data_IF_283052146277
#
_entry.id   IF_283052146277
#
_cell.length_a   1.000
_cell.length_b   1.000
_cell.length_c   1.000
_cell.angle_alpha   90.00
_cell.angle_beta   90.00
_cell.angle_gamma   90.00
#
_symmetry.space_group_name_H-M   'P 1'
#
loop_
_entity.id
_entity.type
_entity.pdbx_description
1 polymer ?
#
# COMPACT_ATOMS: atom_id res chain seq x y z
N UNK A 1 25.44 -39.62 -12.49
CA UNK A 1 25.84 -39.04 -11.39
C UNK A 1 25.07 -38.27 -10.52
N UNK A 2 24.88 -38.97 -9.47
CA UNK A 2 23.82 -37.91 -8.54
C UNK A 2 24.76 -37.62 -7.63
N UNK A 3 24.97 -35.95 -7.63
CA UNK A 3 25.73 -35.14 -6.82
C UNK A 3 24.90 -35.35 -5.10
N UNK A 4 25.70 -36.30 -4.17
CA UNK A 4 25.10 -36.10 -2.73
C UNK A 4 25.19 -34.85 -2.17
N UNK A 5 23.70 -34.52 -1.94
CA UNK A 5 23.95 -33.18 -1.02
C UNK A 5 24.24 -33.43 0.39
N UNK A 6 25.45 -32.64 0.85
CA UNK A 6 25.64 -33.03 2.55
C UNK A 6 24.47 -32.82 2.94
N UNK A 7 23.23 -33.82 3.69
CA UNK A 7 22.15 -33.91 4.60
C UNK A 7 22.81 -33.36 6.24
N UNK A 8 23.16 -32.04 6.56
CA UNK A 8 23.68 -32.18 8.01
C UNK A 8 22.92 -32.81 8.65
N UNK A 9 22.84 -34.49 8.88
CA UNK A 9 22.37 -35.18 10.79
C UNK A 9 21.72 -33.43 11.40
N UNK A 10 20.19 -33.19 11.31
CA UNK A 10 19.85 -31.67 12.62
C UNK A 10 19.83 -30.80 11.77
N UNK A 11 19.94 -30.69 10.57
CA UNK A 11 19.02 -29.52 10.16
C UNK A 11 17.51 -29.06 10.34
N UNK A 12 17.28 -28.28 11.36
CA UNK A 12 15.92 -28.27 11.86
C UNK A 12 14.45 -27.78 10.24
N UNK A 13 13.98 -28.58 10.24
CA UNK A 13 12.94 -28.73 8.93
C UNK A 13 13.35 -26.73 8.89
N UNK A 14 13.57 -26.35 8.20
CA UNK A 14 12.48 -25.22 7.64
C UNK A 14 10.80 -25.16 7.28
N UNK A 15 10.18 -25.35 8.27
CA UNK A 15 8.53 -25.19 8.36
C UNK A 15 8.74 -23.73 7.11
N UNK A 16 8.35 -23.49 5.82
CA UNK A 16 7.76 -23.15 5.01
C UNK A 16 6.29 -23.10 4.89
N UNK A 17 5.48 -22.46 6.04
CA UNK A 17 4.39 -22.66 5.75
C UNK A 17 3.37 -21.78 6.12
N UNK A 18 2.23 -21.60 6.01
CA UNK A 18 1.32 -20.47 7.34
C UNK A 18 0.91 -21.29 8.30
N UNK A 19 0.68 -20.42 9.71
CA UNK A 19 0.39 -21.38 10.64
C UNK A 19 -1.34 -21.70 10.41
N UNK A 20 -2.08 -22.43 11.09
CA UNK A 20 -3.06 -23.34 10.99
C UNK A 20 -3.82 -21.79 11.29
N UNK A 21 -5.00 -21.40 10.79
CA UNK A 21 -5.47 -20.37 11.24
C UNK A 21 -6.47 -21.00 12.24
N UNK A 22 -6.46 -20.27 13.20
CA UNK A 22 -7.83 -19.93 14.45
C UNK A 22 -9.17 -20.22 13.57
N UNK A 23 -9.60 -21.20 14.24
CA UNK A 23 -11.32 -20.87 13.47
C UNK A 23 -12.41 -20.04 14.16
N UNK A 24 -13.48 -19.18 13.59
CA UNK A 24 -14.06 -18.63 14.68
C UNK A 24 -14.96 -18.79 15.57
N UNK A 25 -15.18 -20.37 15.99
CA UNK A 25 -15.49 -20.91 17.35
C UNK A 25 -14.54 -20.94 18.11
N UNK A 26 -13.45 -20.57 18.26
CA UNK A 26 -12.51 -21.02 18.91
C UNK A 26 -11.75 -19.72 19.37
N UNK A 27 -11.82 -18.94 18.64
CA UNK A 27 -12.01 -17.34 18.89
C UNK A 27 -12.94 -16.77 19.34
N UNK A 28 -14.48 -17.37 18.87
CA UNK A 28 -15.73 -16.79 19.97
C UNK A 28 -15.54 -17.75 21.57
N UNK A 29 -14.93 -18.27 21.73
CA UNK A 29 -14.92 -19.03 23.27
C UNK A 29 -13.96 -18.17 24.09
N UNK A 30 -12.75 -17.91 23.36
CA UNK A 30 -11.49 -16.84 24.01
C UNK A 30 -12.72 -15.60 24.64
N UNK A 31 -13.21 -14.88 23.54
CA UNK A 31 -14.22 -14.27 23.14
C UNK A 31 -15.49 -14.15 24.79
N UNK A 32 -15.49 -15.40 25.09
CA UNK A 32 -16.76 -15.87 26.01
C UNK A 32 -15.76 -15.57 27.45
N UNK A 33 -14.46 -16.15 27.08
CA UNK A 33 -14.04 -16.27 28.70
C UNK A 33 -13.47 -14.73 29.17
N UNK A 34 -13.20 -14.20 27.87
CA UNK A 34 -12.78 -12.64 28.62
C UNK A 34 -14.09 -11.68 29.01
N UNK A 35 -15.58 -12.30 28.54
CA UNK A 35 -16.54 -11.73 28.94
C UNK A 35 -16.95 -12.10 30.47
N UNK A 36 -16.25 -13.89 30.44
CA UNK A 36 -16.41 -14.33 32.29
C UNK A 36 -15.77 -13.14 33.31
N UNK A 37 -14.60 -13.17 32.12
CA UNK A 37 -13.34 -12.72 33.32
C UNK A 37 -13.85 -10.94 33.52
N UNK A 38 -14.57 -9.87 33.01
CA UNK A 38 -15.32 -8.87 32.73
C UNK A 38 -16.04 -9.07 33.57
N UNK A 39 -17.28 -9.76 33.82
CA UNK A 39 -18.58 -10.00 34.55
C UNK A 39 -18.10 -10.61 36.06
N UNK A 40 -17.23 -11.36 36.24
CA UNK A 40 -16.73 -11.55 37.55
C UNK A 40 -15.90 -11.14 38.18
N UNK A 41 -15.05 -9.75 37.99
CA UNK A 41 -13.70 -9.34 38.08
C UNK A 41 -13.51 -9.25 39.22
N UNK A 42 -15.00 -8.92 40.08
CA UNK A 42 -14.63 -8.27 41.44
C UNK A 42 -14.48 -9.59 42.24
N UNK A 43 -14.96 -10.79 42.25
CA UNK A 43 -14.25 -12.20 42.72
C UNK A 43 -12.59 -12.24 42.98
N UNK A 44 -11.70 -11.61 42.51
CA UNK A 44 -10.17 -12.03 42.24
C UNK A 44 -9.85 -12.89 40.88
N UNK A 45 -8.65 -12.63 40.67
CA UNK A 45 -8.19 -13.32 39.62
C UNK A 45 -7.77 -14.98 40.36
N UNK A 46 -7.42 -14.97 41.58
CA UNK A 46 -7.28 -16.84 41.75
C UNK A 46 -8.51 -17.32 41.90
N UNK A 47 -9.81 -16.67 42.02
CA UNK A 47 -11.26 -17.42 42.42
C UNK A 47 -11.58 -17.70 40.40
N UNK A 48 -10.97 -17.13 39.84
CA UNK A 48 -11.50 -16.83 38.29
C UNK A 48 -11.20 -17.56 37.48
N UNK A 49 -9.92 -17.80 37.90
CA UNK A 49 -8.52 -19.12 37.62
C UNK A 49 -8.89 -20.57 38.18
N UNK A 50 -9.54 -20.80 39.11
CA UNK A 50 -10.18 -21.87 39.85
C UNK A 50 -10.87 -22.31 39.27
N UNK A 51 -12.22 -21.49 38.75
CA UNK A 51 -13.50 -21.73 38.40
C UNK A 51 -13.06 -22.14 37.08
N UNK A 52 -12.24 -21.93 35.99
CA UNK A 52 -11.86 -21.37 34.71
C UNK A 52 -11.15 -23.18 35.12
N UNK A 53 -10.21 -23.27 35.91
CA UNK A 53 -9.74 -24.76 35.74
C UNK A 53 -10.54 -26.02 36.02
N UNK A 54 -11.49 -25.43 36.28
CA UNK A 54 -12.73 -27.14 36.67
C UNK A 54 -13.31 -26.97 35.08
N UNK A 55 -13.04 -26.01 34.06
CA UNK A 55 -13.80 -26.29 32.89
C UNK A 55 -12.65 -26.59 31.93
N UNK A 56 -11.67 -26.02 31.81
CA UNK A 56 -10.50 -26.28 30.92
C UNK A 56 -9.63 -27.02 31.86
N UNK A 57 -8.85 -28.27 30.85
CA UNK A 57 -8.02 -29.40 31.68
C UNK A 57 -6.60 -28.36 31.51
N UNK A 58 -6.30 -27.67 32.17
CA UNK A 58 -5.12 -26.56 32.47
C UNK A 58 -4.84 -26.07 34.65
N UNK A 59 -3.73 -26.45 34.37
CA UNK A 59 -3.20 -26.05 35.65
C UNK A 59 -3.72 -24.37 36.72
N UNK A 60 -4.25 -24.35 37.74
CA UNK A 60 -4.66 -23.06 37.94
C UNK A 60 -3.74 -22.19 37.79
N UNK A 61 -2.50 -22.48 38.03
CA UNK A 61 -1.45 -21.27 38.53
C UNK A 61 -0.78 -20.94 36.88
N UNK A 62 -0.97 -22.19 35.83
CA UNK A 62 -1.20 -21.62 34.15
C UNK A 62 -2.19 -20.36 34.04
N UNK A 63 -3.11 -20.92 34.24
CA UNK A 63 -4.36 -20.22 33.76
C UNK A 63 -4.59 -18.82 34.39
N UNK A 64 -3.99 -18.75 35.69
CA UNK A 64 -3.97 -17.40 36.45
C UNK A 64 -3.23 -16.48 35.46
N UNK A 65 -1.79 -16.89 35.11
CA UNK A 65 -0.82 -16.01 34.34
C UNK A 65 -1.52 -16.10 32.73
N UNK A 66 -2.27 -17.08 32.16
CA UNK A 66 -2.86 -16.44 30.62
C UNK A 66 -3.74 -15.76 30.95
N UNK A 67 -4.53 -15.88 31.98
CA UNK A 67 -5.53 -14.66 31.85
C UNK A 67 -5.33 -13.13 32.85
N UNK A 68 -4.27 -13.40 33.59
CA UNK A 68 -3.64 -12.04 34.13
C UNK A 68 -4.01 -10.43 33.17
N UNK A 69 -3.32 -10.68 32.08
CA UNK A 69 -3.54 -9.27 30.93
C UNK A 69 -5.07 -9.13 30.83
N UNK A 70 -5.91 -9.81 31.07
CA UNK A 70 -7.18 -9.69 30.44
C UNK A 70 -8.17 -9.21 31.79
N UNK A 71 -7.52 -9.80 33.14
CA UNK A 71 -8.42 -9.11 34.45
C UNK A 71 -7.63 -7.81 34.79
N UNK A 72 -6.08 -7.14 34.62
CA UNK A 72 -5.76 -5.99 34.56
C UNK A 72 -6.77 -5.43 33.34
N UNK A 73 -6.72 -5.57 32.40
CA UNK A 73 -7.58 -4.95 31.38
C UNK A 73 -9.08 -4.55 31.71
N UNK A 74 -9.59 -5.42 32.62
CA UNK A 74 -10.96 -5.38 32.78
C UNK A 74 -11.23 -4.37 33.87
N UNK A 75 -10.39 -4.02 34.80
CA UNK A 75 -10.20 -2.66 35.51
C UNK A 75 -10.47 -1.79 35.30
N UNK A 76 -9.85 -1.50 34.31
CA UNK A 76 -9.84 -0.15 33.82
C UNK A 76 -10.68 0.74 32.38
N UNK A 77 -10.34 -0.94 31.45
CA UNK A 77 -11.73 -0.37 29.95
C UNK A 77 -11.92 -1.73 29.84
N UNK A 78 -13.12 -1.87 29.19
CA UNK A 78 -13.79 -2.62 28.28
C UNK A 78 -13.39 -3.71 27.59
N UNK A 79 -13.70 -4.67 28.03
CA UNK A 79 -12.59 -5.84 27.75
C UNK A 79 -13.29 -6.32 26.22
N UNK A 80 -12.65 -6.49 25.30
CA UNK A 80 -13.26 -7.30 23.75
C UNK A 80 -13.46 -8.15 24.15
N UNK A 81 -14.99 -8.90 23.68
CA UNK A 81 -15.68 -10.30 23.77
C UNK A 81 -16.00 -10.68 22.66
N UNK A 82 -16.58 -11.61 22.73
CA UNK A 82 -17.86 -12.45 21.40
C UNK A 82 -19.04 -11.74 21.59
N UNK A 83 -18.74 -10.38 22.38
CA UNK A 83 -19.95 -9.25 21.71
C UNK A 83 -19.63 -8.12 21.23
N UNK A 84 -18.56 -7.64 21.98
CA UNK A 84 -17.79 -6.19 21.60
C UNK A 84 -16.43 -6.13 21.50
N UNK A 85 -16.89 -5.36 20.09
CA UNK A 85 -15.41 -4.87 19.26
C UNK A 85 -15.01 -3.75 19.90
N UNK A 86 -13.97 -3.95 20.09
CA UNK A 86 -12.93 -2.17 20.79
C UNK A 86 -11.82 -1.38 19.96
N UNK A 87 -12.07 -0.74 19.71
CA UNK A 87 -10.92 0.15 19.14
C UNK A 87 -10.30 1.20 19.82
N UNK A 88 -8.79 0.94 19.35
CA UNK A 88 -7.92 2.00 20.25
C UNK A 88 -7.03 1.93 19.45
N UNK A 89 -6.02 3.67 19.42
CA UNK A 89 -5.09 4.00 18.87
C UNK A 89 -4.14 4.76 19.93
N UNK A 90 -2.71 3.95 19.49
CA UNK A 90 -1.63 3.99 20.09
C UNK A 90 -0.69 4.48 18.81
N UNK A 91 0.35 5.65 19.16
CA UNK A 91 0.82 6.53 18.04
C UNK A 91 0.41 6.00 16.30
N UNK A 92 1.28 5.40 15.69
CA UNK A 92 0.70 5.41 14.25
C UNK A 92 -0.29 3.96 14.30
N UNK A 93 -0.36 3.16 15.27
CA UNK A 93 -0.94 1.89 15.01
C UNK A 93 -2.55 1.87 15.77
N UNK A 94 -3.63 2.03 15.07
CA UNK A 94 -5.09 1.45 14.85
C UNK A 94 -5.35 -0.21 15.41
N UNK A 95 -5.52 -0.48 16.86
CA UNK A 95 -5.88 -1.62 16.99
C UNK A 95 -7.85 -2.16 16.95
N UNK A 96 -7.95 -3.01 16.03
CA UNK A 96 -9.40 -3.43 16.19
C UNK A 96 -9.58 -4.77 17.21
N UNK A 97 -9.83 -4.83 17.98
CA UNK A 97 -10.14 -5.83 18.91
C UNK A 97 -11.00 -6.53 18.40
N UNK A 98 -11.16 -7.77 18.37
CA UNK A 98 -12.62 -8.45 17.60
C UNK A 98 -11.51 -10.07 17.66
N UNK A 99 -12.39 -11.16 18.25
CA UNK A 99 -12.97 -12.27 18.06
C UNK A 99 -13.16 -13.08 16.77
N UNK A 100 -13.00 -12.62 15.91
CA UNK A 100 -13.53 -13.81 14.34
C UNK A 100 -12.49 -14.37 14.06
N UNK A 101 -11.12 -14.67 14.85
CA UNK A 101 -10.35 -16.06 13.58
C UNK A 101 -9.67 -15.67 12.63
N UNK A 102 -9.07 -16.04 12.53
CA UNK A 102 -7.56 -16.01 11.35
C UNK A 102 -8.16 -15.13 10.17
N UNK A 103 -9.33 -16.34 9.46
CA UNK A 103 -9.66 -16.08 8.22
C UNK A 103 -10.64 -14.74 8.38
N UNK A 104 -12.04 -14.44 9.40
CA UNK A 104 -12.44 -13.88 9.05
C UNK A 104 -11.34 -12.07 9.37
N UNK A 105 -10.84 -12.15 10.41
CA UNK A 105 -10.09 -11.04 10.56
C UNK A 105 -9.26 -10.45 9.53
N UNK A 106 -8.53 -11.36 8.71
CA UNK A 106 -8.39 -10.99 7.28
C UNK A 106 -8.92 -10.54 6.68
N UNK A 107 -10.29 -10.92 6.38
CA UNK A 107 -10.45 -10.67 5.29
C UNK A 107 -11.24 -9.15 5.55
N UNK A 108 -11.34 -8.82 6.99
CA UNK A 108 -11.77 -7.71 7.72
C UNK A 108 -10.63 -6.62 7.38
N UNK A 109 -9.03 -7.04 7.60
CA UNK A 109 -8.20 -6.22 7.73
C UNK A 109 -8.24 -6.11 6.07
N UNK A 110 -7.96 -6.71 4.50
CA UNK A 110 -8.34 -6.64 3.67
C UNK A 110 -9.25 -5.43 3.41
N UNK A 111 -10.73 -5.62 3.64
CA UNK A 111 -11.58 -5.05 3.02
C UNK A 111 -11.13 -3.38 3.90
N UNK A 112 -10.51 -3.39 4.96
CA UNK A 112 -10.52 -1.56 5.78
C UNK A 112 -9.38 -0.99 4.65
N UNK A 113 -8.29 -1.78 4.97
CA UNK A 113 -7.31 -1.52 3.83
C UNK A 113 -7.33 -1.13 2.09
N UNK A 114 -8.62 -1.71 1.38
CA UNK A 114 -9.36 -0.81 0.48
C UNK A 114 -10.04 0.44 0.57
N UNK A 115 -10.96 0.38 1.74
CA UNK A 115 -11.70 1.70 1.97
C UNK A 115 -11.16 2.73 2.33
N UNK A 116 -9.90 2.30 3.41
CA UNK A 116 -9.18 3.69 4.01
C UNK A 116 -7.95 4.55 3.23
N UNK A 117 -8.30 6.02 3.21
CA UNK A 117 -7.01 6.13 2.33
C UNK A 117 -5.15 5.99 2.57
N UNK A 118 -4.61 5.45 1.65
CA UNK A 118 -3.70 5.26 1.73
C UNK A 118 -2.80 6.23 1.92
N UNK A 119 -1.47 6.10 2.39
CA UNK A 119 -0.69 4.30 2.84
C UNK A 119 -1.46 4.03 4.06
N UNK A 120 -1.66 2.85 3.93
CA UNK A 120 -2.24 1.82 5.06
C UNK A 120 -1.66 0.82 5.11
N UNK A 121 -0.93 -0.13 5.79
CA UNK A 121 -0.72 -1.08 6.20
C UNK A 121 -1.42 -1.97 7.10
N UNK A 122 -1.68 -3.51 6.90
CA UNK A 122 -2.42 -3.81 7.91
C UNK A 122 -2.16 -5.39 8.22
N UNK A 123 -2.37 -5.74 9.30
CA UNK A 123 -1.91 -7.76 9.69
C UNK A 123 -2.98 -7.41 10.53
N UNK A 124 -3.02 -8.90 10.77
CA UNK A 124 -4.49 -9.60 11.64
C UNK A 124 -3.69 -11.07 12.68
N UNK A 125 -4.07 -10.82 13.68
CA UNK A 125 -4.30 -12.50 14.53
C UNK A 125 -5.62 -12.47 14.63
N UNK A 126 -5.88 -13.83 15.52
CA UNK A 126 -7.12 -14.52 15.75
C UNK A 126 -8.23 -13.77 16.39
N UNK A 127 -7.38 -12.36 17.04
CA UNK A 127 -8.86 -11.91 17.76
C UNK A 127 -8.19 -10.53 17.90
N UNK A 128 -7.50 -9.69 16.78
CA UNK A 128 -6.81 -8.36 16.75
C UNK A 128 -6.92 -8.08 14.78
N UNK A 129 -7.24 -6.95 14.29
CA UNK A 129 -6.61 -6.48 13.75
C UNK A 129 -6.05 -4.87 13.66
N UNK A 130 -4.79 -4.77 12.90
CA UNK A 130 -4.13 -3.86 13.18
C UNK A 130 -3.76 -3.39 11.83
N UNK A 131 -3.96 -2.00 12.19
CA UNK A 131 -3.91 -0.70 10.67
C UNK A 131 -2.54 0.25 11.03
N UNK A 132 -1.58 0.14 10.63
CA UNK A 132 -0.59 0.83 10.89
C UNK A 132 -0.67 2.41 9.83
N UNK A 133 -0.94 3.78 10.30
CA UNK A 133 -1.27 4.67 9.38
C UNK A 133 -1.19 5.80 10.35
N UNK A 134 -0.27 6.80 10.78
CA UNK A 134 -0.49 7.93 11.02
C UNK A 134 -1.92 8.67 10.99
N UNK A 135 -1.91 9.00 9.66
CA UNK A 135 -3.36 9.62 9.81
C UNK A 135 -4.52 9.23 9.86
N UNK A 136 -4.65 7.99 10.45
CA UNK A 136 -5.51 7.30 10.40
C UNK A 136 -6.43 7.17 12.06
N UNK A 137 -7.56 7.56 11.96
CA UNK A 137 -8.33 7.51 13.16
C UNK A 137 -9.37 6.70 13.88
N UNK A 138 -8.89 6.14 14.97
CA UNK A 138 -10.19 4.99 15.36
C UNK A 138 -11.83 5.61 14.77
N UNK A 139 -12.23 6.65 14.64
CA UNK A 139 -13.36 7.23 14.44
C UNK A 139 -13.72 6.84 12.66
N UNK A 140 -12.69 6.80 11.97
CA UNK A 140 -12.32 6.86 10.55
C UNK A 140 -12.32 5.23 9.91
N UNK A 141 -11.85 4.67 11.16
CA UNK A 141 -12.19 2.76 11.19
C UNK A 141 -13.46 2.88 11.17
N UNK A 142 -14.37 2.98 12.27
CA UNK A 142 -15.50 2.97 12.75
C UNK A 142 -16.72 3.29 11.45
N UNK A 143 -16.25 4.10 10.91
CA UNK A 143 -17.65 5.04 9.80
C UNK A 143 -17.36 4.13 8.51
N UNK A 144 -15.91 3.02 8.47
CA UNK A 144 -16.02 1.72 7.37
C UNK A 144 -16.43 0.30 7.93
N UNK A 145 -17.05 0.24 9.11
CA UNK A 145 -17.07 -0.87 9.48
C UNK A 145 -18.73 -1.10 9.19
N UNK A 146 -19.00 -1.67 8.00
CA UNK A 146 -20.38 -1.71 7.38
C UNK A 146 -20.00 -2.82 6.52
N UNK A 147 -20.59 -3.44 5.95
CA UNK A 147 -20.14 -5.00 4.86
C UNK A 147 -20.81 -3.88 3.51
N UNK A 148 -20.83 -2.99 2.99
CA UNK A 148 -21.19 -2.62 2.15
C UNK A 148 -20.37 -2.70 1.03
N UNK A 149 -20.56 -3.45 -0.14
CA UNK A 149 -19.59 -3.86 -1.42
C UNK A 149 -18.20 -4.96 -0.55
N UNK A 150 -18.44 -5.39 0.60
CA UNK A 150 -17.38 -5.70 0.98
C UNK A 150 -16.27 -7.29 0.11
N UNK A 151 -17.29 -7.63 -0.38
CA UNK A 151 -16.32 -8.75 -1.36
C UNK A 151 -15.79 -8.12 -1.97
N UNK A 152 -16.34 -7.07 -3.04
CA UNK A 152 -15.47 -6.10 -4.35
C UNK A 152 -14.57 -5.56 -3.77
N UNK A 153 -14.57 -4.88 -2.46
CA UNK A 153 -13.17 -4.04 -2.03
C UNK A 153 -12.17 -5.54 -1.32
N UNK A 154 -12.49 -6.76 -0.88
CA UNK A 154 -11.58 -7.09 -0.77
C UNK A 154 -10.76 -7.80 -1.84
N UNK A 155 -11.21 -8.09 -2.46
CA UNK A 155 -10.91 -8.24 -4.09
C UNK A 155 -9.80 -7.26 -4.78
N UNK A 156 -10.42 -5.85 -4.33
CA UNK A 156 -9.27 -4.89 -4.89
C UNK A 156 -7.76 -4.84 -4.13
N UNK A 157 -7.81 -5.31 -2.90
CA UNK A 157 -6.52 -5.65 -2.22
C UNK A 157 -5.65 -6.35 -1.93
N UNK A 158 -6.36 -7.94 -2.65
CA UNK A 158 -5.89 -9.24 -2.86
C UNK A 158 -4.23 -9.52 -3.74
N UNK A 159 -4.80 -8.75 -4.65
CA UNK A 159 -3.45 -8.84 -5.65
C UNK A 159 -2.11 -8.60 -5.14
N UNK A 160 -2.41 -7.08 -4.12
CA UNK A 160 -1.20 -6.84 -3.82
C UNK A 160 -0.94 -7.39 -2.81
N UNK A 161 -1.30 -7.88 -1.54
CA UNK A 161 -0.71 -8.90 -0.73
C UNK A 161 0.14 -9.63 -1.09
N UNK A 162 1.23 -10.39 -0.03
CA UNK A 162 2.45 -11.04 -0.08
C UNK A 162 1.59 -12.67 -0.14
N UNK A 163 0.18 -12.81 0.76
CA UNK A 163 -0.50 -13.85 0.64
C UNK A 163 -0.62 -14.10 -0.82
N UNK A 164 -1.63 -13.27 -1.40
CA UNK A 164 -1.74 -13.95 -3.05
C UNK A 164 -0.28 -13.96 -3.41
N UNK A 165 0.45 -13.50 -3.31
CA UNK A 165 1.91 -13.60 -4.10
C UNK A 165 2.46 -14.92 -3.92
N UNK A 166 2.50 -15.37 -2.52
CA UNK A 166 2.80 -17.08 -2.54
C UNK A 166 1.96 -17.82 -2.84
N UNK A 167 0.46 -17.71 -2.84
CA UNK A 167 -0.41 -18.71 -3.27
C UNK A 167 -0.01 -18.58 -5.19
N UNK A 168 0.25 -17.60 -5.62
CA UNK A 168 -0.11 -17.65 -7.08
C UNK A 168 1.81 -18.07 -7.49
N UNK A 169 2.58 -18.15 -6.84
CA UNK A 169 4.38 -18.73 -6.62
C UNK A 169 3.58 -20.40 -6.83
N UNK A 170 2.86 -20.77 -5.30
CA UNK A 170 3.08 -22.25 -5.29
C UNK A 170 1.91 -22.50 -6.17
N UNK A 171 1.21 -21.65 -6.85
CA UNK A 171 0.16 -22.39 -8.13
C UNK A 171 1.05 -22.64 -9.40
N UNK A 172 1.87 -21.57 -9.62
CA UNK A 172 2.93 -21.76 -10.85
C UNK A 172 3.76 -22.64 -11.22
N UNK A 173 4.33 -23.45 -9.71
CA UNK A 173 4.66 -24.41 -9.73
C UNK A 173 4.22 -25.38 -9.91
N UNK A 174 3.01 -25.05 -8.97
CA UNK A 174 2.59 -27.15 -9.06
C UNK A 174 1.73 -26.94 -10.91
N UNK A 175 1.71 -25.72 -11.47
CA UNK A 175 1.53 -25.91 -13.32
C UNK A 175 2.31 -25.75 -14.11
N UNK A 176 3.74 -26.10 -13.15
CA UNK A 176 5.26 -26.18 -14.09
C UNK A 176 5.56 -25.10 -14.80
N UNK A 177 4.90 -23.89 -14.38
CA UNK A 177 5.60 -22.44 -14.71
C UNK A 177 6.81 -22.19 -15.04
N UNK A 178 6.77 -22.66 -13.15
CA UNK A 178 7.95 -21.77 -12.68
C UNK A 178 8.51 -23.23 -11.97
N UNK A 179 9.87 -23.66 -12.12
CA UNK A 179 10.20 -25.04 -11.77
C UNK A 179 10.93 -24.92 -10.69
N UNK A 180 11.00 -26.73 -9.85
CA UNK A 180 10.68 -26.76 -8.86
C UNK A 180 12.17 -26.21 -8.19
N UNK A 181 12.42 -25.36 -7.31
CA UNK A 181 13.68 -24.89 -6.95
C UNK A 181 14.32 -23.73 -7.51
N UNK A 182 13.69 -22.98 -8.36
CA UNK A 182 14.04 -21.71 -9.46
C UNK A 182 14.01 -20.50 -7.80
N UNK A 183 14.89 -20.10 -7.87
CA UNK A 183 14.82 -19.05 -7.59
C UNK A 183 14.03 -17.50 -7.71
N UNK A 184 12.84 -17.10 -7.19
CA UNK A 184 12.07 -16.24 -7.60
C UNK A 184 12.16 -15.41 -6.62
N UNK A 185 13.03 -13.97 -7.31
CA UNK A 185 12.72 -13.10 -5.90
C UNK A 185 11.61 -12.00 -6.22
N UNK A 186 10.76 -11.14 -5.19
CA UNK A 186 9.92 -10.57 -4.74
C UNK A 186 9.06 -9.87 -6.08
N UNK A 187 10.53 -9.62 -7.43
CA UNK A 187 10.29 -8.60 -8.14
C UNK A 187 9.75 -8.93 -9.31
N UNK A 188 10.55 -10.13 -9.71
CA UNK A 188 9.87 -11.00 -10.65
C UNK A 188 8.52 -11.67 -10.22
N UNK A 189 8.13 -12.61 -9.30
CA UNK A 189 6.92 -12.80 -9.22
C UNK A 189 6.22 -11.71 -9.71
N UNK A 190 6.28 -10.05 -8.82
CA UNK A 190 5.25 -9.23 -9.55
C UNK A 190 5.02 -9.01 -11.16
N UNK A 191 6.04 -9.28 -11.56
CA UNK A 191 6.38 -9.38 -13.53
C UNK A 191 5.39 -10.56 -13.65
N UNK A 192 5.68 -11.06 -13.12
CA UNK A 192 4.96 -12.37 -13.23
C UNK A 192 3.42 -12.40 -13.73
N UNK A 193 3.02 -12.01 -12.35
CA UNK A 193 1.76 -12.20 -11.77
C UNK A 193 1.05 -10.95 -13.03
N UNK A 194 1.74 -10.28 -13.43
CA UNK A 194 1.16 -9.18 -13.82
C UNK A 194 1.42 -9.42 -15.33
N UNK A 195 2.29 -10.08 -15.70
CA UNK A 195 2.31 -10.64 -17.05
C UNK A 195 1.01 -11.87 -17.28
N UNK A 196 0.72 -12.59 -16.28
CA UNK A 196 0.06 -13.60 -16.48
C UNK A 196 -1.84 -13.46 -15.55
N UNK A 197 -1.87 -12.00 -15.52
CA UNK A 197 -3.32 -11.49 -15.32
C UNK A 197 -4.22 -12.37 -16.43
N UNK A 198 -5.43 -12.93 -15.33
CA UNK A 198 -6.74 -13.16 -16.54
C UNK A 198 -6.12 -14.91 -16.63
N UNK A 199 -5.20 -15.10 -16.72
CA UNK A 199 -4.68 -16.60 -16.99
C UNK A 199 -5.09 -17.41 -15.85
N UNK A 200 -4.93 -18.70 -16.42
CA UNK A 200 -5.76 -19.82 -15.48
C UNK A 200 -4.51 -19.97 -14.22
N UNK A 201 -3.24 -20.00 -14.08
CA UNK A 201 -2.80 -20.07 -12.92
C UNK A 201 -3.00 -18.64 -11.79
N UNK A 202 -3.25 -17.40 -12.17
CA UNK A 202 -3.99 -16.05 -12.08
C UNK A 202 -4.84 -16.77 -11.05
N UNK A 203 -6.07 -17.29 -11.84
CA UNK A 203 -7.36 -16.97 -11.40
C UNK A 203 -7.65 -18.18 -10.74
N UNK A 204 -6.87 -19.17 -10.87
CA UNK A 204 -6.96 -19.85 -9.29
C UNK A 204 -6.55 -19.78 -8.19
N UNK A 205 -5.10 -18.87 -8.21
CA UNK A 205 -4.29 -18.68 -7.24
C UNK A 205 -4.91 -17.51 -6.14
N UNK A 206 -5.87 -16.60 -6.75
CA UNK A 206 -6.85 -15.48 -6.60
C UNK A 206 -8.02 -16.34 -6.24
N UNK A 207 -9.08 -16.91 -6.73
CA UNK A 207 -10.06 -17.89 -6.11
C UNK A 207 -9.84 -18.29 -4.93
N UNK A 208 -8.28 -19.45 -5.16
CA UNK A 208 -7.80 -20.10 -3.76
C UNK A 208 -7.79 -18.69 -2.53
N UNK A 209 -7.36 -17.37 -2.53
CA UNK A 209 -7.16 -17.16 -1.88
C UNK A 209 -8.30 -16.14 -1.25
N UNK A 210 -9.39 -15.93 -1.91
CA UNK A 210 -10.68 -15.83 -2.03
C UNK A 210 -11.23 -16.66 -0.93
N UNK A 211 -11.26 -17.73 -1.10
CA UNK A 211 -12.07 -18.88 -0.69
C UNK A 211 -11.51 -19.80 0.48
N UNK A 212 -10.15 -19.79 0.32
CA UNK A 212 -9.49 -20.71 0.92
C UNK A 212 -9.10 -19.81 2.50
N UNK A 213 -8.56 -18.67 2.38
CA UNK A 213 -7.86 -18.58 2.90
C UNK A 213 -8.69 -16.59 3.51
N UNK A 214 -9.83 -16.85 3.45
CA UNK A 214 -10.28 -15.73 3.97
C UNK A 214 -11.95 -15.84 3.92
N UNK A 215 -12.49 -15.28 4.85
CA UNK A 215 -13.72 -15.94 5.41
C UNK A 215 -14.98 -15.10 5.11
N UNK A 216 -15.04 -14.40 3.88
CA UNK A 216 -15.59 -13.03 3.49
C UNK A 216 -17.03 -13.20 3.58
N UNK A 217 -18.14 -14.55 4.57
CA UNK A 217 -19.06 -14.56 4.63
C UNK A 217 -19.01 -14.41 6.21
N UNK A 218 -18.18 -14.66 6.48
CA UNK A 218 -18.34 -14.80 8.29
C UNK A 218 -17.94 -13.08 8.61
N UNK A 219 -16.52 -12.49 7.57
CA UNK A 219 -17.15 -11.10 8.33
C UNK A 219 -17.67 -10.05 7.64
N UNK A 220 -18.78 -10.62 6.64
CA UNK A 220 -19.74 -9.69 6.50
C UNK A 220 -21.20 -9.90 7.25
N UNK A 221 -21.42 -10.98 8.14
CA UNK A 221 -21.93 -11.29 8.62
C UNK A 221 -21.73 -10.40 10.53
N UNK A 222 -20.34 -10.28 11.06
CA UNK A 222 -19.78 -9.83 12.31
C UNK A 222 -20.23 -8.67 12.03
N UNK A 223 -19.93 -7.51 10.60
CA UNK A 223 -20.00 -5.69 10.04
C UNK A 223 -21.54 -6.08 10.04
N UNK A 224 -22.31 -6.96 9.44
CA UNK A 224 -23.79 -6.85 9.89
C UNK A 224 -24.34 -6.77 11.06
N UNK A 225 -23.97 -7.09 12.29
CA UNK A 225 -24.24 -7.45 13.81
C UNK A 225 -23.36 -6.29 14.23
N UNK A 226 -22.46 -5.77 14.08
CA UNK A 226 -21.89 -4.51 14.32
C UNK A 226 -22.83 -3.46 14.22
N UNK A 227 -23.11 -3.11 12.94
CA UNK A 227 -23.82 -2.43 12.41
C UNK A 227 -25.16 -2.18 12.83
N UNK A 228 -25.61 -3.37 13.18
CA UNK A 228 -27.45 -3.25 14.09
C UNK A 228 -27.02 -3.64 15.40
N UNK A 229 -26.10 -3.21 16.25
CA UNK A 229 -26.07 -3.15 17.23
C UNK A 229 -25.93 -5.08 17.83
N UNK A 230 -25.75 -5.63 17.71
CA UNK A 230 -26.00 -7.12 18.37
C UNK A 230 -24.37 -7.44 18.99
N UNK A 231 -23.40 -6.66 17.92
CA UNK A 231 -22.25 -6.51 18.75
C UNK A 231 -21.98 -4.99 19.19
N UNK A 232 -21.76 -4.68 20.42
CA UNK A 232 -21.33 -3.31 20.73
C UNK A 232 -20.22 -3.13 20.07
N UNK A 233 -20.04 -1.98 19.51
CA UNK A 233 -18.42 -1.05 19.14
C UNK A 233 -18.19 -0.46 19.88
N UNK A 234 -16.79 -0.30 20.35
CA UNK A 234 -16.44 0.51 21.83
C UNK A 234 -14.95 1.25 21.01
N UNK A 235 -15.19 2.86 21.17
CA UNK A 235 -13.78 3.45 21.00
C UNK A 235 -13.39 4.34 21.90
N UNK A 236 -12.16 3.40 22.23
CA UNK A 236 -11.10 3.83 23.32
C UNK A 236 -10.65 5.37 22.91
N UNK A 237 -10.44 5.75 21.38
CA UNK A 237 -9.81 6.85 21.04
C UNK A 237 -8.49 7.20 21.17
N UNK A 238 -7.51 8.03 20.74
CA UNK A 238 -6.11 7.92 20.72
C UNK A 238 -5.25 7.88 22.18
N UNK A 239 -4.91 6.62 22.97
CA UNK A 239 -4.23 6.21 23.95
C UNK A 239 -2.77 6.72 24.05
N UNK A 240 -2.12 7.15 25.44
CA UNK A 240 -0.98 7.77 25.29
C UNK A 240 -0.16 6.05 25.69
N UNK A 241 -0.43 5.17 26.21
CA UNK A 241 0.05 4.10 26.33
C UNK A 241 -1.14 2.86 25.93
N UNK A 242 -0.74 2.05 24.69
CA UNK A 242 -1.78 0.80 24.77
C UNK A 242 -2.33 -0.36 25.95
N UNK A 243 -3.50 -0.41 25.93
CA UNK A 243 -4.51 -1.05 26.44
C UNK A 243 -3.68 -2.47 26.79
N UNK A 244 -3.52 -3.18 28.48
CA UNK A 244 -2.86 -4.39 28.44
C UNK A 244 -3.05 -5.57 27.85
N UNK A 245 -4.23 -5.70 26.91
CA UNK A 245 -4.96 -6.99 25.72
C UNK A 245 -4.17 -6.20 24.30
N UNK A 246 -4.12 -5.08 24.45
CA UNK A 246 -3.14 -4.31 23.08
C UNK A 246 -1.73 -4.75 22.95
N UNK A 247 -1.23 -5.02 24.15
CA UNK A 247 0.31 -4.56 24.50
C UNK A 247 0.70 -5.99 24.83
N UNK A 248 0.08 -6.85 24.79
CA UNK A 248 0.23 -8.78 24.49
C UNK A 248 0.48 -8.58 22.68
N UNK A 249 -0.91 -8.19 21.97
CA UNK A 249 -0.62 -8.39 20.86
C UNK A 249 0.38 -8.03 19.95
N UNK A 250 0.56 -6.32 20.80
CA UNK A 250 1.97 -5.64 19.80
C UNK A 250 3.16 -6.45 19.77
N UNK A 251 3.51 -7.13 21.24
CA UNK A 251 4.62 -7.87 21.75
C UNK A 251 4.89 -8.91 20.29
N UNK A 252 3.82 -9.54 19.84
CA UNK A 252 4.09 -10.57 19.22
C UNK A 252 4.17 -10.16 17.54
N UNK A 253 3.42 -9.02 17.58
CA UNK A 253 3.83 -8.60 16.31
C UNK A 253 4.93 -8.13 15.63
N UNK A 254 5.72 -7.59 16.39
CA UNK A 254 7.45 -7.17 15.58
C UNK A 254 7.47 -7.88 14.42
N UNK A 255 7.50 -7.79 13.61
CA UNK A 255 7.66 -8.44 11.92
C UNK A 255 7.08 -9.30 10.89
N UNK A 256 5.26 -8.99 11.44
CA UNK A 256 4.25 -9.46 10.81
C UNK A 256 3.46 -8.37 9.93
N UNK A 257 4.25 -7.37 10.05
CA UNK A 257 3.13 -6.05 9.43
C UNK A 257 3.20 -6.15 7.52
N UNK A 258 2.11 -6.44 6.89
CA UNK A 258 1.87 -6.39 5.47
C UNK A 258 1.81 -5.14 5.03
N UNK A 259 2.83 -4.40 4.33
CA UNK A 259 2.42 -3.69 3.42
C UNK A 259 1.76 -3.38 2.49
N UNK A 260 0.32 -3.67 2.48
CA UNK A 260 -0.81 -3.36 1.60
C UNK A 260 -0.74 -2.00 0.46
N UNK A 261 0.25 -2.37 -0.81
CA UNK A 261 0.33 -1.19 -1.40
C UNK A 261 -0.94 -1.09 -2.32
N UNK A 262 -1.25 -0.23 -1.73
CA UNK A 262 -3.13 -0.02 -3.11
C UNK A 262 -2.40 0.69 -4.08
N UNK A 263 -3.33 0.34 -5.00
CA UNK A 263 -3.33 0.46 -6.63
C UNK A 263 -3.02 2.18 -6.92
N UNK A 264 -3.34 2.81 -5.86
CA UNK A 264 -2.94 4.13 -5.90
C UNK A 264 -1.43 4.75 -5.74
N UNK A 265 -0.84 3.63 -5.38
CA UNK A 265 0.65 4.04 -5.57
C UNK A 265 0.86 4.91 -7.09
N UNK A 266 0.56 4.25 -8.10
CA UNK A 266 0.74 5.08 -9.33
C UNK A 266 -0.06 6.36 -9.46
N UNK A 267 -1.00 6.63 -8.61
CA UNK A 267 -2.04 7.60 -8.47
C UNK A 267 -0.85 8.89 -8.01
N UNK A 268 -0.27 8.35 -6.78
CA UNK A 268 0.55 8.90 -6.17
C UNK A 268 1.82 9.64 -6.16
N UNK A 269 2.44 8.69 -6.98
CA UNK A 269 3.86 8.87 -7.59
C UNK A 269 3.25 9.70 -8.84
N UNK A 270 2.45 9.79 -9.70
CA UNK A 270 1.49 10.78 -10.53
C UNK A 270 1.74 12.22 -10.40
N UNK A 271 0.46 12.51 -8.89
CA UNK A 271 0.91 13.67 -8.56
C UNK A 271 2.20 14.22 -7.83
N UNK A 272 2.73 13.55 -7.42
CA UNK A 272 3.91 13.80 -6.67
C UNK A 272 4.80 13.89 -8.17
N UNK A 273 4.59 13.29 -9.14
CA UNK A 273 5.64 14.33 -10.58
C UNK A 273 4.91 15.25 -10.65
N UNK A 274 3.54 15.38 -11.14
CA UNK A 274 2.82 16.44 -11.47
C UNK A 274 3.64 17.56 -10.55
N UNK A 275 3.20 17.93 -9.31
CA UNK A 275 3.85 18.76 -8.56
C UNK A 275 5.03 19.30 -9.28
N UNK A 276 5.92 18.46 -8.25
CA UNK A 276 7.21 18.68 -8.90
C UNK A 276 7.65 19.14 -10.41
N UNK A 277 7.11 18.76 -11.76
CA UNK A 277 7.13 19.54 -12.75
C UNK A 277 6.23 20.77 -12.76
N UNK A 278 5.48 20.70 -12.57
CA UNK A 278 4.81 22.28 -12.06
C UNK A 278 5.41 23.52 -11.41
N UNK A 279 6.33 23.11 -10.43
CA UNK A 279 6.93 23.98 -9.62
C UNK A 279 8.15 24.54 -10.28
N UNK A 280 8.79 23.67 -11.31
CA UNK A 280 9.97 23.90 -11.51
C UNK A 280 9.94 25.16 -12.45
N UNK A 281 11.31 26.19 -12.59
CA UNK A 281 11.38 26.93 -13.38
C UNK A 281 11.78 26.60 -14.88
N UNK A 282 11.37 27.58 -15.79
CA UNK A 282 12.52 27.23 -17.45
C UNK A 282 12.40 28.58 -18.08
N UNK A 283 13.70 28.82 -18.06
CA UNK A 283 13.91 29.34 -19.31
C UNK A 283 13.33 29.51 -20.62
N UNK A 284 12.99 29.92 -21.13
CA UNK A 284 12.04 29.42 -22.43
C UNK A 284 13.05 30.99 -23.64
N UNK A 285 13.53 30.51 -24.63
CA UNK A 285 13.92 31.50 -25.85
C UNK A 285 12.60 31.54 -26.65
N UNK A 286 12.18 33.09 -27.01
CA UNK A 286 11.64 32.99 -28.69
C UNK A 286 12.61 32.54 -30.12
N UNK A 287 12.51 31.27 -30.55
CA UNK A 287 12.90 30.87 -32.04
C UNK A 287 12.36 31.66 -33.14
N UNK A 288 11.95 32.42 -33.04
CA UNK A 288 10.87 33.06 -34.32
C UNK A 288 11.67 34.52 -34.39
N UNK A 289 11.58 35.64 -33.43
CA UNK A 289 12.01 36.76 -33.36
C UNK A 289 13.16 36.90 -32.49
N UNK A 290 13.60 35.34 -32.18
CA UNK A 290 15.71 35.79 -31.15
C UNK A 290 14.95 36.92 -30.31
N UNK A 291 14.12 37.69 -29.76
CA UNK A 291 14.31 38.57 -28.70
C UNK A 291 13.60 38.58 -27.63
N UNK A 292 13.56 36.97 -27.26
CA UNK A 292 12.81 37.04 -25.77
C UNK A 292 13.40 35.74 -24.98
N UNK A 293 13.86 36.02 -23.87
CA UNK A 293 13.73 35.18 -22.97
C UNK A 293 13.04 35.52 -21.51
N UNK A 294 13.18 34.58 -21.13
CA UNK A 294 12.46 34.74 -19.69
C UNK A 294 12.53 33.57 -19.19
N UNK A 295 12.44 33.63 -17.46
CA UNK A 295 12.72 32.41 -16.79
C UNK A 295 11.37 32.69 -16.20
N UNK A 296 10.25 31.36 -16.05
CA UNK A 296 9.02 30.97 -15.88
C UNK A 296 8.67 29.67 -15.14
N UNK A 297 7.65 29.55 -14.04
CA UNK A 297 7.22 28.46 -13.30
C UNK A 297 6.28 28.35 -14.36
N UNK A 298 6.65 26.57 -14.70
CA UNK A 298 5.65 25.72 -15.14
C UNK A 298 4.88 25.80 -14.93
N UNK A 299 4.16 26.18 -14.03
CA UNK A 299 2.49 25.80 -13.46
C UNK A 299 1.88 27.45 -13.49
N UNK A 300 2.59 28.45 -13.79
CA UNK A 300 1.73 29.63 -14.35
C UNK A 300 1.62 30.37 -15.42
N UNK A 301 2.15 29.21 -16.38
CA UNK A 301 2.19 29.62 -18.03
C UNK A 301 0.72 28.51 -18.55
N UNK A 302 -0.03 29.42 -18.74
CA UNK A 302 -1.54 28.83 -19.57
C UNK A 302 -0.84 28.71 -20.77
N UNK A 303 -0.61 29.21 -21.58
CA UNK A 303 -0.25 29.01 -23.04
C UNK A 303 1.05 29.84 -23.57
N UNK A 304 2.10 28.84 -23.99
CA UNK A 304 3.93 29.72 -24.41
C UNK A 304 3.47 30.25 -25.35
N UNK A 305 3.38 32.28 -25.24
CA UNK A 305 3.10 32.71 -26.06
C UNK A 305 4.51 33.71 -26.22
N UNK A 306 5.18 33.86 -27.23
CA UNK A 306 6.11 35.56 -27.00
C UNK A 306 5.57 36.74 -26.79
N UNK A 307 5.43 37.33 -25.58
CA UNK A 307 5.45 38.63 -25.24
C UNK A 307 5.61 39.72 -25.99
N UNK A 308 6.67 39.64 -27.38
CA UNK A 308 7.46 40.27 -27.85
C UNK A 308 6.83 40.06 -29.49
N UNK A 309 6.44 38.77 -30.11
CA UNK A 309 6.10 38.97 -31.18
C UNK A 309 4.63 38.08 -31.39
N UNK A 310 4.26 37.10 -30.65
CA UNK A 310 2.75 36.82 -30.79
C UNK A 310 3.21 35.44 -30.55
N UNK A 311 4.58 34.93 -31.28
CA UNK A 311 4.90 33.78 -31.67
C UNK A 311 4.65 32.82 -30.51
N UNK A 312 3.79 31.39 -31.18
CA UNK A 312 4.17 30.25 -30.06
C UNK A 312 5.21 29.42 -29.88
N UNK A 313 6.43 29.40 -30.99
CA UNK A 313 7.58 28.86 -30.82
C UNK A 313 8.74 29.16 -29.85
N UNK A 314 8.07 29.33 -28.66
CA UNK A 314 9.23 29.25 -27.34
C UNK A 314 9.68 28.29 -27.08
N UNK A 315 11.52 28.11 -26.95
CA UNK A 315 11.84 26.87 -26.74
C UNK A 315 12.61 26.72 -25.57
N UNK A 316 12.49 25.90 -24.84
CA UNK A 316 12.52 25.69 -23.66
C UNK A 316 14.65 25.44 -23.57
N UNK A 317 15.20 25.80 -22.67
CA UNK A 317 16.57 26.02 -22.46
C UNK A 317 17.50 26.00 -21.22
N UNK A 318 18.38 24.73 -21.06
CA UNK A 318 18.89 24.38 -19.22
C UNK A 318 19.75 25.53 -19.28
N UNK A 319 19.85 27.03 -20.16
CA UNK A 319 21.15 27.97 -19.43
C UNK A 319 19.73 28.91 -19.07
N UNK A 320 20.79 30.07 -18.15
CA UNK A 320 20.12 31.01 -17.42
C UNK A 320 19.98 32.22 -18.49
N UNK A 321 18.88 33.35 -18.08
CA UNK A 321 18.19 34.22 -18.95
C UNK A 321 19.38 34.93 -19.66
N UNK A 322 20.33 35.29 -18.87
CA UNK A 322 21.22 36.63 -19.64
C UNK A 322 22.35 35.66 -20.61
N UNK A 323 22.63 34.16 -20.33
CA UNK A 323 23.57 33.04 -21.52
C UNK A 323 22.39 32.50 -22.46
N UNK A 324 21.13 32.91 -22.25
CA UNK A 324 20.15 32.59 -23.23
C UNK A 324 20.01 33.66 -24.30
N UNK A 325 20.30 35.24 -23.51
CA UNK A 325 19.82 36.49 -24.46
C UNK A 325 21.39 36.30 -25.55
N UNK A 326 22.55 35.72 -24.54
CA UNK A 326 23.77 35.97 -25.37
C UNK A 326 23.54 35.20 -26.46
N UNK A 327 23.03 33.95 -26.21
CA UNK A 327 22.72 32.72 -27.62
C UNK A 327 21.76 33.67 -28.70
N UNK A 328 20.38 34.65 -28.49
CA UNK A 328 19.67 34.91 -29.04
C UNK A 328 20.66 35.87 -29.98
N UNK A 329 21.33 36.70 -29.36
CA UNK A 329 22.22 37.79 -30.05
C UNK A 329 23.18 36.94 -30.92
N UNK A 330 23.99 36.38 -30.79
CA UNK A 330 24.57 35.04 -31.58
C UNK A 330 23.80 34.96 -32.81
N UNK A 331 22.63 34.44 -32.63
CA UNK A 331 21.72 34.19 -33.49
C UNK A 331 21.58 35.36 -34.57
N UNK A 332 21.21 36.25 -34.12
CA UNK A 332 20.94 37.65 -35.19
C UNK A 332 21.82 37.72 -35.94
N UNK A 333 23.16 37.49 -35.33
CA UNK A 333 24.71 38.01 -36.06
C UNK A 333 25.03 36.42 -37.18
N UNK A 334 23.80 35.93 -37.75
CA UNK A 334 23.86 34.47 -38.09
C UNK A 334 24.55 33.24 -37.66
N UNK A 335 25.24 33.11 -36.35
CA UNK A 335 26.10 32.33 -35.64
C UNK A 335 24.65 31.13 -35.20
N UNK A 336 25.06 30.31 -35.79
CA UNK A 336 24.32 28.63 -35.53
C UNK A 336 25.13 28.09 -34.78
N UNK A 337 24.77 27.93 -33.99
CA UNK A 337 25.10 27.21 -32.25
C UNK A 337 24.31 25.98 -32.12
N UNK A 338 24.81 24.67 -31.92
CA UNK A 338 24.46 23.77 -31.86
C UNK A 338 22.82 23.44 -30.52
N UNK A 339 23.15 24.30 -29.49
CA UNK A 339 22.13 24.56 -28.34
C UNK A 339 20.98 25.63 -29.24
N UNK A 340 21.26 26.12 -29.86
CA UNK A 340 19.96 27.16 -31.12
C UNK A 340 19.34 25.64 -32.22
N UNK A 341 19.99 25.14 -32.64
CA UNK A 341 19.54 24.31 -33.29
C UNK A 341 18.61 23.18 -32.66
N UNK A 342 18.84 22.76 -31.31
CA UNK A 342 18.12 21.85 -30.79
C UNK A 342 16.89 22.57 -30.10
N UNK A 343 17.03 24.10 -29.42
CA UNK A 343 15.81 24.88 -29.11
C UNK A 343 15.02 25.26 -30.60
N UNK A 344 15.42 25.14 -31.71
CA UNK A 344 14.28 25.22 -32.57
C UNK A 344 13.64 24.41 -33.19
N UNK A 345 13.97 23.23 -32.81
CA UNK A 345 13.24 21.82 -32.74
C UNK A 345 12.77 21.24 -31.88
N UNK A 346 12.60 22.37 -30.51
CA UNK A 346 11.97 22.47 -29.16
C UNK A 346 10.63 23.49 -29.63
N UNK A 347 10.94 24.32 -30.20
CA UNK A 347 10.29 25.51 -30.66
C UNK A 347 9.08 24.94 -31.60
N UNK A 348 9.38 24.09 -32.00
CA UNK A 348 8.35 23.13 -33.13
C UNK A 348 6.80 22.76 -32.13
N UNK A 349 8.17 21.97 -31.39
CA UNK A 349 7.13 20.52 -30.26
C UNK A 349 6.22 21.86 -29.43
N UNK A 350 6.73 23.14 -28.96
CA UNK A 350 5.79 23.74 -28.07
C UNK A 350 4.91 24.19 -28.76
N UNK A 351 5.47 24.39 -30.39
CA UNK A 351 4.09 25.34 -31.01
C UNK A 351 3.10 24.62 -31.29
N UNK A 352 3.29 23.17 -31.38
CA UNK A 352 1.87 22.21 -31.39
C UNK A 352 1.56 21.65 -29.85
N UNK A 353 2.34 21.12 -28.75
CA UNK A 353 1.96 20.78 -27.98
C UNK A 353 1.68 21.50 -26.72
N UNK A 354 2.46 22.88 -26.84
CA UNK A 354 2.26 24.05 -25.75
C UNK A 354 2.53 23.67 -24.57
N UNK A 355 1.92 23.90 -23.28
CA UNK A 355 2.49 23.77 -22.31
C UNK A 355 2.83 21.79 -21.67
N UNK A 356 1.87 21.17 -22.36
CA UNK A 356 2.44 19.38 -22.46
C UNK A 356 4.29 19.47 -22.89
N UNK A 357 4.82 19.96 -24.21
CA UNK A 357 5.79 19.98 -24.59
C UNK A 357 7.40 20.92 -23.09
N UNK A 358 6.91 21.68 -22.87
CA UNK A 358 7.21 22.32 -21.47
C UNK A 358 7.35 20.83 -20.67
N UNK A 359 6.26 20.40 -20.11
CA UNK A 359 6.37 19.78 -18.89
C UNK A 359 7.40 18.13 -19.51
N UNK A 360 6.69 18.11 -20.84
CA UNK A 360 7.99 17.09 -21.05
C UNK A 360 9.32 17.09 -21.46
N UNK A 361 9.69 18.65 -21.74
CA UNK A 361 11.03 19.01 -21.41
C UNK A 361 12.02 18.51 -20.19
N UNK A 362 10.74 19.42 -19.47
CA UNK A 362 11.59 19.15 -17.34
C UNK A 362 11.37 18.00 -17.00
N UNK A 363 10.91 17.19 -17.67
CA UNK A 363 10.43 15.28 -17.18
C UNK A 363 12.07 15.04 -17.83
N UNK A 364 12.89 15.23 -18.46
CA UNK A 364 13.92 14.80 -19.40
C UNK A 364 13.35 13.70 -20.47
N UNK A 365 12.87 13.96 -20.93
CA UNK A 365 12.05 13.50 -22.33
C UNK A 365 13.12 14.02 -23.30
N UNK A 366 13.21 13.26 -24.56
CA UNK A 366 14.21 13.75 -25.33
C UNK A 366 13.44 14.02 -26.68
N UNK A 367 13.62 14.58 -27.73
CA UNK A 367 13.25 15.39 -28.77
C UNK A 367 11.96 14.24 -29.51
N UNK A 368 11.92 13.02 -29.49
CA UNK A 368 11.49 12.30 -30.18
C UNK A 368 10.40 11.35 -28.67
N UNK A 369 10.98 11.41 -28.12
CA UNK A 369 9.57 11.07 -26.56
C UNK A 369 8.92 12.32 -26.19
N UNK A 370 9.28 13.63 -26.82
CA UNK A 370 8.48 14.62 -26.38
C UNK A 370 7.53 14.90 -27.43
N UNK A 371 7.98 14.59 -28.91
CA UNK A 371 6.75 14.42 -29.72
C UNK A 371 5.18 13.44 -30.04
N UNK A 372 5.81 12.19 -29.18
CA UNK A 372 4.77 11.33 -28.81
C UNK A 372 4.13 11.87 -27.49
N UNK A 373 4.36 12.23 -26.64
CA UNK A 373 3.60 13.05 -25.74
C UNK A 373 2.88 13.51 -25.42
N UNK A 374 3.25 14.99 -26.39
CA UNK A 374 2.75 15.87 -26.05
C UNK A 374 1.06 15.34 -27.07
N UNK A 375 1.11 13.93 -27.41
CA UNK A 375 -0.43 13.49 -28.08
C UNK A 375 -1.03 12.46 -27.24
N UNK A 376 0.13 12.32 -26.38
CA UNK A 376 -0.93 11.68 -24.84
C UNK A 376 -2.19 11.94 -24.52
N UNK A 377 -2.83 11.34 -24.17
CA UNK A 377 -3.87 12.03 -23.30
C UNK A 377 -3.46 12.35 -22.01
N UNK A 378 -2.79 11.65 -20.83
CA UNK A 378 -1.91 12.36 -19.71
C UNK A 378 -0.45 12.25 -19.92
N UNK A 379 0.14 13.37 -19.96
CA UNK A 379 1.78 13.58 -20.45
C UNK A 379 2.37 13.20 -18.64
N UNK A 380 1.65 12.97 -17.51
CA UNK A 380 2.35 13.17 -16.53
C UNK A 380 2.57 11.13 -16.34
N UNK A 381 1.55 10.55 -16.79
CA UNK A 381 1.76 9.26 -16.52
C UNK A 381 2.55 9.26 -18.15
N UNK A 382 2.54 9.09 -18.96
CA UNK A 382 3.79 9.10 -20.07
C UNK A 382 5.06 9.02 -19.71
N UNK A 383 5.41 10.18 -18.97
CA UNK A 383 6.81 11.23 -18.49
C UNK A 383 7.09 10.03 -17.29
N UNK A 384 6.09 9.52 -16.52
CA UNK A 384 6.26 8.22 -15.87
C UNK A 384 6.60 6.79 -16.18
N UNK A 385 6.09 6.50 -17.43
CA UNK A 385 6.48 5.56 -18.01
C UNK A 385 7.68 5.33 -18.88
N UNK A 386 8.55 6.43 -19.38
CA UNK A 386 9.58 6.54 -19.77
C UNK A 386 10.58 6.91 -19.12
N UNK A 387 10.17 7.43 -17.49
CA UNK A 387 11.38 7.84 -16.99
C UNK A 387 11.86 5.87 -16.34
N UNK A 388 10.77 5.40 -15.69
CA UNK A 388 10.34 3.71 -15.40
C UNK A 388 11.33 2.98 -16.60
N UNK A 389 10.91 3.24 -17.69
CA UNK A 389 11.97 2.30 -18.49
C UNK A 389 13.31 3.14 -18.49
N UNK A 390 13.56 4.45 -18.51
CA UNK A 390 15.30 4.62 -18.79
C UNK A 390 15.95 3.72 -17.61
N UNK A 391 15.29 4.04 -16.25
CA UNK A 391 15.68 3.38 -15.07
C UNK A 391 16.09 1.74 -15.03
N UNK A 392 15.19 1.23 -15.32
CA UNK A 392 14.91 -0.40 -15.96
C UNK A 392 16.22 -0.72 -16.50
N UNK A 393 16.42 0.03 -17.49
CA UNK A 393 17.32 -0.18 -18.75
C UNK A 393 19.05 0.06 -18.54
N UNK A 394 19.22 1.47 -17.28
CA UNK A 394 20.39 1.53 -16.52
C UNK A 394 20.74 0.31 -15.59
N UNK A 395 19.78 -0.57 -14.95
CA UNK A 395 20.12 -1.27 -14.03
C UNK A 395 19.54 -2.93 -15.06
N UNK A 396 19.64 -3.37 -15.69
CA UNK A 396 19.33 -4.35 -16.55
C UNK A 396 21.18 -4.31 -17.49
N UNK A 397 21.83 -3.38 -16.72
CA UNK A 397 23.18 -4.01 -17.25
C UNK A 397 24.24 -4.43 -16.37
N UNK A 398 23.74 -5.49 -15.89
CA UNK A 398 24.82 -6.19 -14.68
C UNK A 398 23.88 -7.45 -14.84
#
# INVERSE_FOLDING_TARGET
>A
MCEEVEESIGAVPSWIGEEIPVPKEIAEEVGRIRRFIEENREKGIERISEELSLVYPADKKFIERAIKPIYIHSQFYPVPTDKRIVLEKWRDLVIIHITGGTLINRAIARYLAAKLPPPVAVSEDPYRIYIKAEHIRTRDVISELSPENFGEEVRKTVESSGLFKFRFLHTARKMGIIEKGADVTSSMLEKLIISMRDSVPYMEAFNYTIDMDMDVRGAEEILRMAKRGAIEVVDLGDLERPTPIADEGIRWQFGRVELIKSDKKEIVEREKLRMRLLSRRITLICTSCLSYADELIIGEIDEPVCKKCGSRRLAPVKMGVDEAEILLMKARDGREDKELRKARKWGKIVEKGGKKALIAYSAGLSLREAEEAISADDIYEFALKTIRKKILRRYSVY
#
